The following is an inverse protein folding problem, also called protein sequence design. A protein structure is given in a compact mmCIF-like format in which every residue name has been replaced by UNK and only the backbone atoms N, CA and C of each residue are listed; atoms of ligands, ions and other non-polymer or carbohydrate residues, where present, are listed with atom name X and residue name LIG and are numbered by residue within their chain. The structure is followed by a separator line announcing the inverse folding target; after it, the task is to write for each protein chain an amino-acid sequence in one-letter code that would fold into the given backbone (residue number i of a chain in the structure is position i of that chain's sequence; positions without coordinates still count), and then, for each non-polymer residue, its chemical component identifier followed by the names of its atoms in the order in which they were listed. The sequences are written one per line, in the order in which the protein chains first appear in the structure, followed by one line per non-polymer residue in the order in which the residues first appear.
data_IF_957961408197
#
_entry.id   IF_957961408197
#
_cell.length_a   1.000
_cell.length_b   1.000
_cell.length_c   1.000
_cell.angle_alpha   90.00
_cell.angle_beta   90.00
_cell.angle_gamma   90.00
#
_symmetry.space_group_name_H-M   'P 1'
#
loop_
_entity.id
_entity.type
_entity.pdbx_description
1 polymer ?
#
# COMPACT_ATOMS: atom_id res chain seq x y z
N UNK A 1 4.90 2.09 48.43
CA UNK A 1 4.70 1.67 47.36
C UNK A 1 5.79 0.81 47.22
N UNK A 2 5.36 -0.77 46.91
CA UNK A 2 6.59 -1.42 46.63
C UNK A 2 7.38 -1.45 45.29
N UNK A 3 8.32 -1.60 45.50
CA UNK A 3 9.53 -1.60 44.21
C UNK A 3 9.01 -2.68 43.13
N UNK A 4 8.35 -3.18 43.45
CA UNK A 4 7.83 -4.69 42.67
C UNK A 4 6.67 -4.06 41.75
N UNK A 5 5.13 -3.19 42.79
CA UNK A 5 4.55 -2.90 42.01
C UNK A 5 4.80 -1.54 40.89
N UNK A 6 6.05 -0.94 41.20
CA UNK A 6 6.07 0.64 40.21
C UNK A 6 6.89 -0.50 39.03
N UNK A 7 7.67 -1.26 38.94
CA UNK A 7 8.20 -2.37 37.55
C UNK A 7 6.76 -2.97 37.23
N UNK A 8 5.82 -3.32 37.95
CA UNK A 8 4.97 -4.08 37.41
C UNK A 8 4.00 -2.85 36.52
N UNK A 9 4.10 -1.71 37.00
CA UNK A 9 2.87 -0.42 36.32
C UNK A 9 4.27 0.04 35.17
N UNK A 10 4.98 0.28 35.07
CA UNK A 10 5.98 0.57 34.49
C UNK A 10 5.82 -0.12 33.01
N UNK A 11 6.05 -1.76 33.29
CA UNK A 11 6.37 -2.63 32.21
C UNK A 11 4.56 -2.72 31.29
N UNK A 12 4.19 -2.24 32.18
CA UNK A 12 2.19 -2.42 31.70
C UNK A 12 2.11 -1.25 30.73
N UNK A 13 2.10 0.20 31.28
CA UNK A 13 2.16 1.05 30.29
C UNK A 13 2.86 1.33 29.09
N UNK A 14 4.26 0.87 29.44
CA UNK A 14 5.19 0.66 28.06
C UNK A 14 4.55 -0.18 26.76
N UNK A 15 4.15 -1.49 27.62
CA UNK A 15 3.15 -2.67 26.42
C UNK A 15 1.99 -1.73 25.96
N UNK A 16 1.06 -1.38 26.80
CA UNK A 16 -0.13 -0.55 25.98
C UNK A 16 0.62 0.48 25.55
N UNK A 17 1.26 1.36 25.49
CA UNK A 17 1.85 2.27 25.06
C UNK A 17 2.15 2.02 23.28
N UNK A 18 2.86 0.85 23.07
CA UNK A 18 3.24 0.23 22.10
C UNK A 18 1.88 -0.82 21.16
N UNK A 19 1.71 -1.41 22.34
CA UNK A 19 -0.27 -1.53 21.36
C UNK A 19 -0.75 -0.75 20.45
N UNK A 20 -0.86 0.59 21.28
CA UNK A 20 -2.12 1.58 20.64
C UNK A 20 -0.77 2.39 19.39
N UNK A 21 0.77 2.62 19.94
CA UNK A 21 0.98 2.97 18.59
C UNK A 21 0.87 2.02 17.21
N UNK A 22 1.27 0.44 17.68
CA UNK A 22 1.12 -0.27 16.21
C UNK A 22 -0.43 -0.25 15.89
N UNK A 23 -1.56 0.04 16.92
CA UNK A 23 -3.06 -0.08 16.42
C UNK A 23 -3.39 1.37 15.36
N UNK A 24 -2.97 2.31 15.95
CA UNK A 24 -2.88 3.66 15.23
C UNK A 24 -2.28 3.65 13.69
N UNK A 25 -0.62 2.80 13.55
CA UNK A 25 -0.10 3.01 12.30
C UNK A 25 -1.36 2.04 11.37
N UNK A 26 -2.00 0.81 11.85
CA UNK A 26 -2.68 0.03 11.06
C UNK A 26 -3.53 0.55 10.51
N UNK A 27 -4.56 1.80 11.87
CA UNK A 27 -5.79 2.54 10.57
C UNK A 27 -5.42 3.08 9.94
N UNK A 28 -4.09 3.89 10.20
CA UNK A 28 -3.43 5.34 9.23
C UNK A 28 -3.48 4.56 7.83
N UNK A 29 -2.70 3.21 7.89
CA UNK A 29 -2.35 2.41 6.41
C UNK A 29 -3.60 2.06 5.71
N UNK A 30 -4.35 1.71 6.92
CA UNK A 30 -6.17 1.06 6.44
C UNK A 30 -6.71 2.39 5.16
N UNK A 31 -6.93 3.22 6.25
CA UNK A 31 -7.44 4.74 5.86
C UNK A 31 -6.63 5.29 4.17
N UNK A 32 -5.09 5.45 4.43
CA UNK A 32 -4.42 5.73 2.75
C UNK A 32 -4.75 4.78 1.70
N UNK A 33 -4.99 3.37 2.36
CA UNK A 33 -5.31 2.58 1.60
C UNK A 33 -6.54 2.79 0.77
N UNK A 34 -7.71 3.20 1.30
CA UNK A 34 -9.08 3.32 1.20
C UNK A 34 -9.07 4.39 0.48
N UNK A 35 -8.23 5.52 0.47
CA UNK A 35 -8.32 6.65 -0.25
C UNK A 35 -7.74 6.46 -1.78
N UNK A 36 -6.10 6.06 -1.56
CA UNK A 36 -5.65 5.66 -2.83
C UNK A 36 -6.57 4.28 -3.44
N UNK A 37 -6.94 3.90 -3.20
CA UNK A 37 -8.18 2.41 -3.53
C UNK A 37 -9.32 3.38 -4.57
N UNK A 38 -9.45 4.57 -4.16
CA UNK A 38 -11.22 5.59 -4.75
C UNK A 38 -12.41 5.31 -3.58
N UNK A 39 -11.81 4.62 -2.42
CA UNK A 39 -12.73 4.49 -1.23
C UNK A 39 -13.99 5.55 -2.04
N UNK A 40 -13.90 7.03 -1.97
CA UNK A 40 -14.39 8.03 -1.89
C UNK A 40 -15.52 8.05 -3.06
N UNK A 41 -14.44 7.63 -4.51
CA UNK A 41 -15.81 7.58 -5.70
C UNK A 41 -16.52 6.58 -5.93
N UNK A 42 -16.16 5.20 -4.78
CA UNK A 42 -16.95 3.95 -4.84
C UNK A 42 -18.02 4.57 -4.22
N UNK A 43 -18.02 5.12 -2.71
CA UNK A 43 -19.41 5.66 -2.84
C UNK A 43 -19.93 6.71 -3.01
N UNK A 44 -19.56 7.52 -3.62
CA UNK A 44 -20.38 8.87 -4.98
C UNK A 44 -21.24 8.21 -5.90
N UNK A 45 -20.09 7.13 -6.60
CA UNK A 45 -20.69 6.80 -7.98
C UNK A 45 -21.03 5.46 -8.35
N UNK A 46 -21.10 4.49 -6.80
CA UNK A 46 -21.14 2.85 -7.06
C UNK A 46 -20.88 2.15 -8.07
N UNK A 47 -19.51 2.57 -8.66
CA UNK A 47 -19.27 2.16 -9.91
C UNK A 47 -19.03 0.24 -9.82
N UNK A 48 -19.57 -0.53 -11.02
CA UNK A 48 -19.67 -1.53 -11.73
C UNK A 48 -17.65 -2.31 -11.29
N UNK A 49 -18.12 -3.38 -10.84
CA UNK A 49 -17.05 -4.47 -10.14
C UNK A 49 -16.09 -4.61 -11.50
N UNK A 50 -16.41 -4.84 -12.60
CA UNK A 50 -15.91 -4.94 -14.05
C UNK A 50 -16.90 -5.19 -15.34
N UNK A 51 -16.03 -4.96 -16.26
CA UNK A 51 -17.11 -4.41 -17.50
C UNK A 51 -17.02 -6.33 -18.37
N UNK A 52 -17.57 -6.30 -19.16
CA UNK A 52 -17.96 -7.31 -20.01
C UNK A 52 -18.67 -6.65 -21.62
N UNK A 53 -17.59 -6.99 -22.20
CA UNK A 53 -18.32 -7.28 -24.03
C UNK A 53 -18.10 -8.18 -24.65
N UNK A 54 -19.15 -8.66 -25.49
CA UNK A 54 -19.21 -9.76 -25.66
C UNK A 54 -18.38 -11.32 -25.72
N UNK A 55 -18.96 -11.18 -23.93
CA UNK A 55 -17.99 -12.45 -23.33
C UNK A 55 -16.95 -12.56 -22.99
N UNK A 56 -16.71 -11.45 -22.73
CA UNK A 56 -15.23 -11.05 -22.44
C UNK A 56 -15.02 -10.29 -21.67
N UNK A 57 -14.38 -10.52 -20.22
CA UNK A 57 -14.59 -9.35 -19.28
C UNK A 57 -13.17 -8.28 -19.09
N UNK A 58 -13.38 -7.37 -19.09
CA UNK A 58 -12.46 -6.51 -19.19
C UNK A 58 -12.29 -5.47 -18.23
N UNK A 59 -10.89 -5.56 -17.51
CA UNK A 59 -11.07 -5.14 -15.97
C UNK A 59 -10.16 -3.84 -15.60
N UNK A 60 -10.20 -2.76 -17.03
CA UNK A 60 -10.16 -1.69 -17.05
C UNK A 60 -10.88 -0.50 -17.82
N UNK A 61 -12.05 0.14 -17.14
CA UNK A 61 -12.56 1.02 -17.94
C UNK A 61 -11.69 1.92 -18.82
N UNK A 62 -12.71 1.92 -19.98
CA UNK A 62 -12.11 2.21 -21.12
C UNK A 62 -11.91 4.07 -21.60
N UNK A 63 -12.26 4.48 -20.44
CA UNK A 63 -12.70 6.40 -20.16
C UNK A 63 -11.87 6.68 -19.22
N UNK A 64 -11.53 7.62 -18.83
CA UNK A 64 -11.04 8.71 -17.60
C UNK A 64 -11.89 8.85 -16.54
N UNK A 65 -13.12 9.37 -16.59
CA UNK A 65 -14.47 9.99 -16.34
C UNK A 65 -14.35 9.14 -15.42
N UNK A 66 -14.20 7.53 -15.42
CA UNK A 66 -14.84 6.05 -14.72
C UNK A 66 -14.12 4.92 -14.05
N UNK A 67 -14.24 4.67 -13.27
CA UNK A 67 -13.36 3.63 -12.95
C UNK A 67 -13.92 2.38 -12.46
N UNK A 68 -13.53 0.72 -12.69
CA UNK A 68 -14.08 0.08 -11.74
C UNK A 68 -13.53 -0.04 -10.58
N UNK A 69 -14.39 -0.79 -9.76
CA UNK A 69 -14.03 -1.37 -8.35
C UNK A 69 -12.77 -2.18 -8.35
N UNK A 70 -12.48 -3.23 -8.83
CA UNK A 70 -11.53 -4.00 -9.27
C UNK A 70 -10.41 -3.33 -9.56
N UNK A 71 -10.48 -2.02 -10.46
CA UNK A 71 -9.28 -1.46 -11.04
C UNK A 71 -8.52 -0.33 -10.16
N UNK A 72 -9.68 0.21 -9.02
CA UNK A 72 -9.45 0.99 -8.14
C UNK A 72 -8.25 0.63 -7.17
N UNK A 73 -8.88 -0.96 -6.71
CA UNK A 73 -8.31 -1.91 -5.89
C UNK A 73 -6.68 -2.52 -6.48
N UNK A 74 -7.06 -2.65 -7.87
CA UNK A 74 -5.70 -3.37 -8.47
C UNK A 74 -4.62 -2.18 -8.19
N UNK A 75 -4.53 -0.52 -9.07
CA UNK A 75 -4.35 0.43 -9.32
C UNK A 75 -3.39 0.73 -7.73
N UNK A 76 -4.82 0.38 -6.31
CA UNK A 76 -3.78 0.70 -5.47
C UNK A 76 -2.78 0.17 -4.61
N UNK A 77 -2.90 -1.64 -4.86
CA UNK A 77 -2.17 -2.44 -4.48
C UNK A 77 -0.60 -2.26 -5.33
N UNK A 78 -0.55 -1.62 -6.37
CA UNK A 78 0.61 -1.24 -7.07
C UNK A 78 1.23 -0.38 -6.77
N UNK A 79 0.24 0.91 -6.61
CA UNK A 79 1.20 2.08 -5.86
C UNK A 79 2.10 1.55 -4.51
N UNK A 80 1.40 0.69 -3.52
CA UNK A 80 1.76 -0.06 -2.77
C UNK A 80 3.00 -0.83 -2.60
N UNK A 81 3.02 -1.43 -3.74
CA UNK A 81 4.29 -2.28 -4.22
C UNK A 81 5.30 -1.78 -4.54
N UNK A 82 4.84 -0.44 -5.09
CA UNK A 82 6.11 0.92 -5.47
C UNK A 82 7.27 1.32 -4.53
N UNK A 83 5.88 2.02 -3.48
CA UNK A 83 6.41 2.35 -2.13
C UNK A 83 6.91 1.51 -1.51
N UNK A 84 6.75 0.22 -1.41
CA UNK A 84 7.62 -0.90 -0.65
C UNK A 84 9.11 -1.13 -1.21
N UNK A 85 9.10 -0.99 -2.17
CA UNK A 85 10.62 -0.84 -3.57
C UNK A 85 11.38 -0.18 -3.32
N UNK A 86 10.80 1.07 -2.94
CA UNK A 86 10.92 2.28 -2.77
C UNK A 86 11.86 2.34 -0.65
N UNK A 87 10.71 1.88 -0.16
CA UNK A 87 10.83 1.90 1.09
C UNK A 87 12.33 0.92 1.19
N UNK A 88 12.68 -0.59 0.33
CA UNK A 88 13.85 -1.07 0.22
C UNK A 88 15.18 -0.67 -0.06
N UNK A 89 14.73 0.09 -1.16
CA UNK A 89 16.17 1.28 -1.64
C UNK A 89 16.75 1.65 -0.43
N UNK A 90 15.29 2.65 0.42
CA UNK A 90 15.46 3.53 1.52
C UNK A 90 16.86 2.53 2.71
N UNK A 91 16.22 1.74 3.06
CA UNK A 91 16.94 1.22 4.00
C UNK A 91 18.26 0.15 3.18
N UNK A 92 18.22 0.13 2.30
CA UNK A 92 19.59 -0.47 1.91
C UNK A 92 20.59 0.55 2.00
N UNK A 93 20.25 2.07 1.60
CA UNK A 93 21.41 3.53 1.86
C UNK A 93 21.66 3.25 3.36
N UNK A 94 20.71 3.22 3.94
CA UNK A 94 21.10 3.44 5.51
C UNK A 94 21.90 2.24 5.91
N UNK A 95 22.01 1.09 5.83
CA UNK A 95 22.85 0.03 6.60
C UNK A 95 24.32 -0.11 5.00
N UNK A 96 24.91 1.01 5.20
CA UNK A 96 25.97 0.78 4.30
C UNK A 96 26.89 -0.31 3.95
N UNK A 97 26.66 -1.20 5.33
CA UNK A 97 28.24 -2.08 5.17
C UNK A 97 27.49 -3.70 5.68
N UNK A 98 26.29 -3.50 5.17
CA UNK A 98 26.08 -5.31 4.78
C UNK A 98 25.90 -5.98 3.64
N UNK A 99 26.36 -7.55 3.84
CA UNK A 99 26.90 -8.40 2.41
C UNK A 99 25.83 -7.99 1.87
N UNK A 100 24.43 -8.15 2.35
CA UNK A 100 22.79 -8.15 1.41
C UNK A 100 22.40 -7.01 1.15
N UNK A 101 23.03 -5.82 0.99
CA UNK A 101 22.69 -4.70 0.93
C UNK A 101 22.08 -4.52 -0.63
N UNK A 102 22.99 -4.71 -1.73
CA UNK A 102 22.35 -5.40 -2.84
C UNK A 102 21.36 -5.71 -3.68
N UNK A 103 21.31 -6.97 -2.75
CA UNK A 103 19.82 -7.56 -2.94
C UNK A 103 18.73 -6.59 -2.53
N UNK A 104 18.90 -6.13 -1.54
CA UNK A 104 17.47 -5.03 -1.50
C UNK A 104 17.58 -3.95 -2.06
N UNK A 105 18.35 -3.58 -2.47
CA UNK A 105 18.25 -2.38 -3.58
C UNK A 105 17.78 -2.78 -5.15
N UNK A 106 18.60 -4.35 -5.65
CA UNK A 106 18.01 -4.38 -6.67
C UNK A 106 16.30 -4.86 -6.85
N UNK A 107 15.84 -5.26 -5.64
CA UNK A 107 14.60 -5.74 -5.10
C UNK A 107 13.83 -4.52 -5.29
N UNK A 108 14.40 -3.84 -4.46
CA UNK A 108 13.77 -2.16 -4.64
C UNK A 108 13.29 -1.45 -5.66
N UNK A 109 14.71 -1.37 -6.25
CA UNK A 109 14.23 -1.13 -7.99
C UNK A 109 13.64 -1.81 -9.16
N UNK A 110 13.72 -3.09 -8.96
CA UNK A 110 12.64 -4.45 -9.76
C UNK A 110 11.04 -3.87 -9.18
N UNK A 111 10.90 -3.65 -8.02
CA UNK A 111 9.64 -3.54 -7.44
C UNK A 111 8.89 -2.21 -8.20
N UNK A 112 9.87 -1.46 -7.41
CA UNK A 112 9.39 0.04 -8.34
C UNK A 112 8.78 0.35 -9.59
N UNK A 113 10.35 -0.12 -10.03
CA UNK A 113 9.88 -0.01 -11.63
C UNK A 113 8.82 -0.67 -12.42
N UNK A 114 8.58 -2.05 -12.06
CA UNK A 114 7.30 -2.83 -12.60
C UNK A 114 6.25 -2.58 -12.06
N UNK A 115 6.00 -1.94 -11.20
CA UNK A 115 4.73 -1.19 -10.83
C UNK A 115 4.44 0.24 -11.36
N UNK A 116 5.51 0.62 -11.42
CA UNK A 116 5.52 2.36 -12.45
C UNK A 116 4.97 1.60 -14.03
N UNK A 117 5.89 0.85 -14.34
CA UNK A 117 5.38 0.35 -15.86
C UNK A 117 4.22 -0.21 -15.87
N UNK A 118 3.57 -0.93 -14.50
CA UNK A 118 1.90 -1.74 -15.03
C UNK A 118 1.11 -0.08 -14.89
N UNK A 119 1.32 0.34 -13.76
CA UNK A 119 0.33 1.86 -13.82
C UNK A 119 0.94 2.38 -15.26
N UNK A 120 1.64 2.55 -15.80
CA UNK A 120 1.87 3.36 -16.96
C UNK A 120 1.03 2.78 -17.93
N UNK A 121 0.86 1.44 -18.48
CA UNK A 121 0.29 0.47 -19.05
C UNK A 121 -1.43 0.67 -18.62
N UNK A 122 -1.44 0.48 -17.62
CA UNK A 122 -3.25 0.78 -16.99
C UNK A 122 -3.78 1.91 -17.42
N UNK A 123 -3.16 3.09 -17.11
CA UNK A 123 -3.76 4.46 -17.69
C UNK A 123 -3.23 4.74 -19.22
N UNK A 124 -2.49 3.69 -20.11
CA UNK A 124 -2.69 4.34 -21.51
C UNK A 124 -3.77 3.31 -22.07
N UNK A 125 -3.98 2.18 -21.35
CA UNK A 125 -5.64 1.60 -21.56
C UNK A 125 -6.59 2.42 -21.97
N UNK A 126 -6.63 3.42 -20.93
CA UNK A 126 -7.71 4.47 -20.95
C UNK A 126 -7.64 5.90 -21.76
N UNK A 127 -6.63 5.88 -22.46
CA UNK A 127 -6.52 6.91 -23.56
C UNK A 127 -6.97 6.63 -25.18
#
# INVERSE_FOLDING_TARGET
MDSQDFVYNTKNESISQKKLTSISIVIILFFTFFIFAGGIYIEVMAPALRGGENGKPFLIYPHTDHQFLVEGVLASLLIFIGFLGLFLIYRASEFGYHENRYLYQILGFTLTGSSLLILQYMFNQKL
#
